data_IF_785408136560
#
_entry.id   IF_785408136560
#
_cell.length_a   1.000
_cell.length_b   1.000
_cell.length_c   1.000
_cell.angle_alpha   90.00
_cell.angle_beta   90.00
_cell.angle_gamma   90.00
#
_symmetry.space_group_name_H-M   'P 1'
#
loop_
_entity.id
_entity.type
_entity.pdbx_description
1 polymer ?
#
# COMPACT_ATOMS: atom_id res chain seq x y z
N UNK A 1 -12.85 24.23 3.48
CA UNK A 1 -11.50 23.15 2.31
C UNK A 1 -12.03 21.81 2.38
N UNK A 2 -11.74 21.10 3.43
CA UNK A 2 -12.25 19.86 4.13
C UNK A 2 -13.51 19.19 3.04
N UNK A 3 -14.47 19.82 3.39
CA UNK A 3 -15.88 20.02 3.02
C UNK A 3 -15.85 19.53 2.02
N UNK A 4 -15.12 20.02 0.56
CA UNK A 4 -15.34 20.02 -0.53
C UNK A 4 -14.35 19.15 -0.80
N UNK A 5 -13.27 19.12 -0.47
CA UNK A 5 -12.13 17.62 -0.96
C UNK A 5 -13.16 16.51 -0.11
N UNK A 6 -13.99 16.03 0.40
CA UNK A 6 -14.15 14.96 0.78
C UNK A 6 -15.42 14.94 -0.36
N UNK A 7 -16.17 15.77 -0.32
CA UNK A 7 -17.50 15.48 -1.35
C UNK A 7 -16.97 15.36 -2.71
N UNK A 8 -15.48 16.20 -3.29
CA UNK A 8 -15.26 15.87 -4.69
C UNK A 8 -14.41 14.63 -4.36
N UNK A 9 -13.97 13.77 -3.21
CA UNK A 9 -13.44 12.51 -3.52
C UNK A 9 -14.72 11.17 -2.99
N UNK A 10 -15.89 11.39 -2.47
CA UNK A 10 -17.23 10.29 -2.96
C UNK A 10 -17.81 10.52 -3.99
N UNK A 11 -17.83 11.21 -4.83
CA UNK A 11 -18.20 11.40 -6.02
C UNK A 11 -17.32 10.71 -7.75
N UNK A 12 -16.02 11.17 -7.36
CA UNK A 12 -15.20 10.02 -7.73
C UNK A 12 -15.17 8.72 -7.21
N UNK A 13 -14.79 8.35 -6.39
CA UNK A 13 -14.99 6.93 -5.42
C UNK A 13 -16.37 6.21 -6.14
N UNK A 14 -17.47 6.66 -6.39
CA UNK A 14 -18.84 6.55 -7.15
C UNK A 14 -18.83 6.46 -8.37
N UNK A 15 -17.81 7.07 -9.51
CA UNK A 15 -17.31 6.90 -10.66
C UNK A 15 -16.22 5.81 -10.54
N UNK A 16 -15.55 5.62 -9.85
CA UNK A 16 -14.71 4.33 -9.96
C UNK A 16 -14.99 3.17 -9.67
N UNK A 17 -16.54 2.91 -8.88
CA UNK A 17 -17.19 1.86 -7.99
C UNK A 17 -16.83 0.72 -8.85
N UNK A 18 -16.22 0.40 -10.55
CA UNK A 18 -16.42 -0.77 -11.14
C UNK A 18 -14.87 -1.29 -10.86
N UNK A 19 -13.82 -0.28 -10.92
CA UNK A 19 -12.48 -0.37 -11.07
C UNK A 19 -12.20 -1.25 -9.28
N UNK A 20 -13.05 0.01 -8.45
CA UNK A 20 -12.68 -0.73 -6.76
C UNK A 20 -13.37 -2.53 -6.54
N UNK A 21 -14.49 -2.50 -7.48
CA UNK A 21 -15.08 -3.92 -7.08
C UNK A 21 -14.05 -4.83 -7.35
N UNK A 22 -13.03 -4.52 -8.92
CA UNK A 22 -11.95 -5.39 -9.41
C UNK A 22 -10.87 -5.61 -8.37
N UNK A 23 -10.65 -4.45 -7.92
CA UNK A 23 -8.97 -4.27 -7.07
C UNK A 23 -9.85 -4.76 -5.60
N UNK A 24 -10.80 -5.57 -5.11
CA UNK A 24 -10.98 -5.93 -4.12
C UNK A 24 -10.96 -7.42 -3.71
N UNK A 25 -11.78 -7.73 -5.29
CA UNK A 25 -11.47 -9.38 -5.61
C UNK A 25 -9.98 -9.42 -5.92
N UNK A 26 -9.20 -8.85 -6.32
CA UNK A 26 -7.74 -9.31 -6.49
C UNK A 26 -7.18 -8.93 -5.02
N UNK A 27 -7.37 -8.09 -4.24
CA UNK A 27 -6.70 -8.33 -2.76
C UNK A 27 -6.98 -8.92 -2.40
N UNK A 28 -8.65 -9.64 -2.17
CA UNK A 28 -8.94 -11.25 -1.51
C UNK A 28 -8.57 -11.60 -2.14
N UNK A 29 -8.01 -12.20 -3.60
CA UNK A 29 -7.19 -13.38 -3.90
C UNK A 29 -5.87 -13.32 -3.16
N UNK A 30 -5.26 -11.94 -3.39
CA UNK A 30 -3.68 -11.69 -2.82
C UNK A 30 -3.60 -12.35 -1.20
N UNK A 31 -4.81 -12.04 -0.85
CA UNK A 31 -4.90 -12.08 0.63
C UNK A 31 -4.90 -14.09 1.02
N UNK A 32 -6.00 -14.17 0.37
CA UNK A 32 -5.76 -15.98 -0.09
C UNK A 32 -4.29 -16.71 -0.44
N UNK A 33 -3.52 -16.59 -0.75
CA UNK A 33 -2.06 -16.59 -1.28
C UNK A 33 -1.54 -16.44 -0.46
N UNK A 34 -1.26 -15.06 0.57
CA UNK A 34 -0.95 -15.01 1.71
C UNK A 34 -0.81 -15.92 3.33
N UNK A 35 -2.36 -16.44 3.43
CA UNK A 35 -2.91 -17.13 4.26
C UNK A 35 -2.07 -18.91 4.38
N UNK A 36 -2.26 -18.87 2.92
CA UNK A 36 -1.46 -20.25 2.38
C UNK A 36 0.05 -20.70 3.01
N UNK A 37 0.64 -19.47 2.96
CA UNK A 37 2.01 -19.48 3.05
C UNK A 37 2.09 -19.21 4.93
N UNK A 38 1.64 -18.45 5.25
CA UNK A 38 1.86 -17.83 6.70
C UNK A 38 1.96 -19.06 7.87
N UNK A 39 1.01 -20.09 7.69
CA UNK A 39 1.39 -20.77 8.86
C UNK A 39 2.70 -21.56 8.74
N UNK A 40 3.19 -21.89 7.55
CA UNK A 40 4.78 -22.57 7.23
C UNK A 40 5.75 -21.52 7.92
N UNK A 41 5.24 -20.30 7.31
CA UNK A 41 6.41 -19.08 7.97
C UNK A 41 6.88 -18.90 9.43
N UNK A 42 5.61 -19.28 10.28
CA UNK A 42 4.80 -19.85 11.81
C UNK A 42 6.01 -20.64 12.30
N UNK A 43 5.40 -22.08 11.77
CA UNK A 43 6.53 -23.14 11.91
C UNK A 43 7.78 -22.83 11.94
N UNK A 44 8.26 -22.78 10.80
CA UNK A 44 9.61 -22.59 10.49
C UNK A 44 10.34 -21.93 11.56
N UNK A 45 10.09 -20.37 12.13
CA UNK A 45 10.25 -19.16 13.11
C UNK A 45 10.45 -20.25 14.29
N UNK A 46 9.22 -20.67 14.53
CA UNK A 46 9.11 -21.06 16.14
C UNK A 46 9.13 -22.65 16.72
N UNK A 47 9.02 -23.52 15.85
CA UNK A 47 9.15 -25.03 15.71
C UNK A 47 10.24 -25.72 15.37
N UNK A 48 10.81 -25.22 14.27
CA UNK A 48 11.91 -26.04 13.69
C UNK A 48 13.54 -25.74 13.55
N UNK A 49 13.97 -26.76 14.60
CA UNK A 49 15.92 -25.85 14.32
C UNK A 49 16.53 -26.49 12.65
N UNK A 50 15.52 -26.25 12.05
CA UNK A 50 16.03 -27.00 10.53
C UNK A 50 16.80 -25.67 9.91
N UNK A 51 17.60 -25.56 8.96
CA UNK A 51 18.48 -24.94 8.37
C UNK A 51 17.26 -23.94 7.79
N UNK A 52 17.41 -22.50 7.76
CA UNK A 52 15.85 -21.67 7.33
C UNK A 52 16.03 -21.48 5.94
N UNK A 53 15.12 -21.59 4.95
CA UNK A 53 14.47 -21.18 4.03
C UNK A 53 14.03 -20.02 3.73
N UNK A 54 14.08 -18.65 4.34
CA UNK A 54 13.40 -17.48 4.26
C UNK A 54 12.68 -17.79 2.87
N UNK A 55 11.09 -17.02 3.39
CA UNK A 55 9.74 -17.59 2.50
C UNK A 55 9.58 -16.05 1.23
N UNK A 56 10.85 -16.01 0.62
CA UNK A 56 11.08 -15.21 -0.65
C UNK A 56 9.28 -14.39 -0.97
N UNK A 57 8.52 -15.43 -1.20
CA UNK A 57 7.09 -14.87 -1.49
C UNK A 57 6.60 -14.05 -0.56
N UNK A 58 6.19 -14.35 0.74
CA UNK A 58 5.84 -13.60 1.68
C UNK A 58 6.36 -12.48 1.92
N UNK A 59 7.48 -11.94 1.58
CA UNK A 59 8.51 -10.88 2.06
C UNK A 59 7.62 -9.66 0.35
N UNK A 60 7.79 -10.69 -0.79
CA UNK A 60 7.29 -9.86 -2.08
C UNK A 60 6.04 -9.27 -1.70
N UNK A 61 5.39 -10.12 -1.73
CA UNK A 61 3.61 -10.02 -0.91
C UNK A 61 3.39 -8.85 0.04
N UNK A 62 4.04 -8.70 0.96
CA UNK A 62 4.22 -7.79 1.99
C UNK A 62 4.52 -6.80 1.90
N UNK A 63 5.92 -6.25 1.29
CA UNK A 63 6.80 -5.17 0.89
C UNK A 63 6.28 -4.81 -0.51
N UNK A 64 5.83 -5.78 -1.59
CA UNK A 64 5.33 -5.17 -2.97
C UNK A 64 4.02 -4.39 -3.07
N UNK A 65 3.23 -5.92 -2.41
CA UNK A 65 1.39 -5.35 -2.75
C UNK A 65 1.08 -4.51 -1.27
N UNK A 66 1.46 -4.16 -0.01
CA UNK A 66 0.72 -3.93 0.83
C UNK A 66 0.97 -2.22 0.61
N UNK A 67 2.06 -1.82 -0.04
CA UNK A 67 1.28 -0.32 -0.17
C UNK A 67 0.91 0.51 -1.84
N UNK A 68 0.36 -0.72 -2.39
CA UNK A 68 -0.48 -0.67 -3.46
C UNK A 68 -1.74 -0.90 -2.88
N UNK A 69 -1.94 -1.40 -1.90
CA UNK A 69 -3.65 -1.20 -1.17
C UNK A 69 -4.30 -0.15 -1.06
N UNK A 70 -3.61 1.30 -1.06
CA UNK A 70 -3.64 2.60 -1.23
C UNK A 70 -3.90 3.23 -2.11
N UNK A 71 -3.88 2.36 -3.73
CA UNK A 71 -4.48 2.02 -5.06
C UNK A 71 -5.53 2.02 -5.99
N UNK A 72 -5.88 2.33 -6.78
CA UNK A 72 -6.78 1.56 -7.06
C UNK A 72 -5.74 0.61 -8.84
N UNK A 73 -5.23 0.06 -8.03
CA UNK A 73 -4.47 -0.40 -9.43
C UNK A 73 -5.47 -1.48 -10.05
N UNK A 74 -6.23 -1.30 -10.48
CA UNK A 74 -6.91 -2.62 -11.48
C UNK A 74 -8.17 -1.17 -12.23
N UNK A 75 -7.62 -0.23 -12.14
CA UNK A 75 -8.53 0.81 -12.97
C UNK A 75 -7.60 0.81 -14.73
N UNK A 76 -8.77 1.55 -15.42
CA UNK A 76 -8.37 1.25 -16.73
C UNK A 76 -7.10 2.24 -17.20
N UNK A 77 -6.29 3.07 -16.42
CA UNK A 77 -5.47 4.10 -16.49
C UNK A 77 -3.71 3.28 -16.58
N UNK A 78 -3.82 2.23 -15.21
CA UNK A 78 -3.09 1.15 -15.17
C UNK A 78 -2.89 0.14 -15.71
N UNK A 79 -3.64 -0.38 -16.40
CA UNK A 79 -3.73 -1.19 -17.78
C UNK A 79 -3.21 -1.19 -18.72
N UNK A 80 -3.58 0.27 -19.14
CA UNK A 80 -3.33 0.26 -20.74
C UNK A 80 -1.96 0.89 -20.97
N UNK A 81 -2.04 0.51 -22.18
CA UNK A 81 -0.72 1.15 -22.12
C UNK A 81 -0.71 2.68 -22.92
N UNK A 82 -2.05 2.68 -23.56
CA UNK A 82 -2.50 4.34 -24.08
C UNK A 82 -2.14 5.48 -22.69
N UNK A 83 -2.11 5.28 -21.94
CA UNK A 83 -1.98 6.07 -20.60
C UNK A 83 -0.57 7.02 -20.84
N UNK A 84 0.30 6.17 -21.26
CA UNK A 84 1.49 6.97 -22.06
C UNK A 84 1.58 8.12 -22.87
N UNK A 85 0.15 7.81 -23.93
CA UNK A 85 0.36 8.87 -24.92
C UNK A 85 -0.53 9.47 -24.73
N UNK A 86 -1.84 9.14 -23.88
CA UNK A 86 -2.82 9.92 -24.13
C UNK A 86 -2.83 10.69 -22.37
N UNK A 87 -2.01 10.02 -21.59
CA UNK A 87 -1.96 11.14 -20.11
C UNK A 87 -3.23 11.17 -19.71
N UNK A 88 -4.19 10.78 -19.71
CA UNK A 88 -5.53 10.66 -18.41
C UNK A 88 -5.57 11.56 -17.41
N UNK A 89 -4.41 11.16 -16.79
CA UNK A 89 -4.38 11.98 -15.45
C UNK A 89 -4.26 13.35 -15.62
N UNK A 90 -3.09 13.90 -16.43
CA UNK A 90 -2.44 15.26 -16.52
C UNK A 90 -3.94 15.81 -16.88
N UNK A 91 -4.70 15.35 -18.13
CA UNK A 91 -5.83 16.20 -18.76
C UNK A 91 -6.90 16.07 -17.44
N UNK A 92 -7.37 14.89 -16.54
CA UNK A 92 -8.03 15.54 -15.81
C UNK A 92 -7.81 16.82 -14.89
N UNK A 93 -6.26 16.67 -14.76
CA UNK A 93 -6.15 17.98 -13.38
C UNK A 93 -6.11 19.10 -14.22
N UNK A 94 -5.82 19.30 -15.77
CA UNK A 94 -6.40 20.15 -16.39
C UNK A 94 -7.24 20.49 -16.45
N UNK A 95 -8.66 20.14 -16.28
CA UNK A 95 -9.94 20.43 -16.35
C UNK A 95 -10.08 20.61 -14.90
N UNK A 96 -9.88 20.21 -13.73
CA UNK A 96 -9.67 20.66 -12.65
C UNK A 96 -9.19 22.20 -12.30
N UNK A 97 -8.39 22.37 -13.02
CA UNK A 97 -7.63 23.68 -13.00
C UNK A 97 -8.47 24.47 -13.79
N UNK A 98 -9.24 24.29 -14.65
CA UNK A 98 -10.06 25.54 -15.22
C UNK A 98 -11.58 25.58 -14.26
N UNK A 99 -11.49 24.71 -12.96
CA UNK A 99 -13.09 24.89 -11.91
C UNK A 99 -11.78 26.06 -11.24
N UNK A 100 -12.64 26.67 -10.32
CA UNK A 100 -12.62 27.45 -8.86
C UNK A 100 -12.07 26.49 -8.16
N UNK A 101 -11.67 26.11 -8.24
CA UNK A 101 -11.25 24.70 -6.48
C UNK A 101 -9.52 25.25 -6.85
N UNK A 102 -9.55 25.13 -5.67
CA UNK A 102 -7.72 25.77 -4.81
C UNK A 102 -7.09 25.06 -4.88
N UNK A 103 -5.47 24.29 -5.05
CA UNK A 103 -4.64 23.37 -5.16
C UNK A 103 -4.50 22.56 -4.21
N UNK A 104 -4.41 23.19 -3.46
CA UNK A 104 -4.86 22.44 -1.46
C UNK A 104 -6.10 21.22 -1.37
N UNK A 105 -7.37 21.75 -1.92
CA UNK A 105 -8.76 21.52 -2.12
C UNK A 105 -8.39 20.39 -2.87
N UNK A 106 -7.53 19.78 -3.91
CA UNK A 106 -7.64 19.09 -5.08
C UNK A 106 -6.68 18.05 -4.52
N UNK A 107 -5.23 18.25 -4.37
CA UNK A 107 -4.83 17.44 -3.35
C UNK A 107 -5.34 16.39 -2.29
N UNK A 108 -5.86 17.36 -1.29
CA UNK A 108 -6.25 16.46 -0.26
C UNK A 108 -7.62 15.95 -0.73
N UNK A 109 -8.23 16.03 -1.59
CA UNK A 109 -9.09 14.84 -2.12
C UNK A 109 -8.56 13.92 -2.48
N UNK A 110 -7.53 14.11 -3.14
CA UNK A 110 -6.46 12.84 -4.06
C UNK A 110 -5.99 12.19 -2.53
N UNK A 111 -5.39 12.87 -1.53
CA UNK A 111 -5.31 12.35 -0.09
C UNK A 111 -6.69 11.16 0.75
N UNK A 112 -7.79 11.91 0.25
CA UNK A 112 -8.97 11.70 0.89
C UNK A 112 -8.99 9.90 0.31
N UNK A 113 -9.36 10.47 -1.35
CA UNK A 113 -9.21 9.05 -2.28
C UNK A 113 -8.23 8.02 -1.93
N UNK A 114 -6.85 8.14 -1.21
CA UNK A 114 -6.01 6.67 -1.00
C UNK A 114 -6.41 6.65 -0.05
N UNK A 115 -6.92 7.55 1.05
CA UNK A 115 -7.10 6.73 2.94
C UNK A 115 -8.41 6.04 2.52
N UNK A 116 -9.35 6.54 2.09
CA UNK A 116 -10.41 5.76 1.95
C UNK A 116 -10.06 4.18 1.15
N UNK A 117 -9.28 3.89 0.24
CA UNK A 117 -8.98 2.84 -0.93
C UNK A 117 -8.03 1.96 0.33
N UNK A 118 -6.97 2.34 1.06
CA UNK A 118 -6.04 1.96 1.93
C UNK A 118 -7.04 1.33 2.82
N UNK A 119 -8.23 2.23 3.16
CA UNK A 119 -8.92 1.50 4.85
C UNK A 119 -9.59 0.12 4.14
N UNK A 120 -10.39 0.37 3.04
CA UNK A 120 -10.92 -0.61 2.55
C UNK A 120 -10.19 -2.09 1.73
N UNK A 121 -8.79 -1.86 0.94
CA UNK A 121 -8.72 -2.44 0.31
C UNK A 121 -7.14 -3.64 1.85
N UNK A 122 -7.11 -2.76 2.67
CA UNK A 122 -6.45 -3.24 3.84
C UNK A 122 -7.57 -3.87 5.06
N UNK A 123 -8.58 -3.74 5.36
CA UNK A 123 -9.64 -4.33 5.42
C UNK A 123 -9.83 -5.80 5.27
N UNK A 124 -9.85 -5.83 4.03
CA UNK A 124 -9.98 -6.61 2.80
C UNK A 124 -8.97 -8.13 2.80
N UNK A 125 -7.90 -7.16 2.68
CA UNK A 125 -7.53 -8.21 3.20
C UNK A 125 -6.42 -8.79 4.07
N UNK A 126 -6.56 -8.04 5.28
CA UNK A 126 -6.19 -8.43 6.85
C UNK A 126 -7.44 -9.32 7.14
N UNK A 127 -8.67 -9.16 6.49
CA UNK A 127 -10.03 -10.13 7.00
C UNK A 127 -9.60 -11.36 6.56
N UNK A 128 -9.35 -11.46 5.05
CA UNK A 128 -9.14 -12.75 4.65
C UNK A 128 -8.18 -13.51 5.12
N UNK A 129 -6.72 -13.04 5.45
CA UNK A 129 -5.61 -13.42 6.20
C UNK A 129 -6.07 -14.05 7.20
N UNK A 130 -6.75 -13.12 8.17
CA UNK A 130 -7.27 -13.73 9.72
C UNK A 130 -8.40 -14.99 9.40
N UNK A 131 -9.38 -14.77 8.59
CA UNK A 131 -10.70 -15.70 8.97
C UNK A 131 -9.92 -17.13 8.31
N UNK A 132 -8.98 -17.08 6.95
CA UNK A 132 -7.91 -18.00 6.63
C UNK A 132 -7.10 -18.84 7.69
N UNK A 133 -6.42 -18.00 8.51
CA UNK A 133 -5.00 -19.02 9.65
C UNK A 133 -6.45 -19.85 10.04
N UNK A 134 -5.71 -21.00 9.96
CA UNK A 134 -5.75 -22.17 11.16
C UNK A 134 -5.54 -21.63 12.79
N UNK A 135 -6.15 -22.73 13.87
CA UNK A 135 -5.76 -22.55 14.93
C UNK A 135 -4.64 -22.85 15.23
N UNK A 136 -3.69 -23.92 14.58
CA UNK A 136 -2.54 -24.07 14.81
C UNK A 136 -1.50 -22.71 14.89
N UNK A 137 -1.75 -21.77 13.90
CA UNK A 137 -1.22 -20.94 13.85
C UNK A 137 -1.51 -19.96 14.89
N UNK A 138 -2.29 -20.16 15.27
CA UNK A 138 -2.71 -19.01 16.97
C UNK A 138 -2.35 -19.62 17.93
N UNK A 139 -2.05 -20.93 18.12
CA UNK A 139 -0.75 -21.74 18.91
C UNK A 139 0.32 -21.94 19.10
N UNK A 140 0.62 -21.01 18.15
CA UNK A 140 1.90 -20.35 18.45
C UNK A 140 2.55 -18.97 18.29
N UNK A 141 1.42 -18.45 18.16
CA UNK A 141 1.50 -16.95 17.71
C UNK A 141 0.39 -16.17 18.70
N UNK A 142 0.34 -15.29 19.73
CA UNK A 142 -1.37 -14.91 20.35
C UNK A 142 -1.67 -13.66 19.55
N UNK A 143 -3.02 -13.90 19.90
CA UNK A 143 -3.65 -13.18 18.94
C UNK A 143 -3.33 -11.45 18.76
N UNK A 144 -2.63 -10.88 19.74
CA UNK A 144 -2.12 -9.89 20.19
C UNK A 144 -1.05 -9.20 19.49
N UNK A 145 0.04 -10.16 19.55
CA UNK A 145 1.30 -10.11 18.21
C UNK A 145 0.75 -10.11 16.87
N UNK A 146 -0.26 -11.04 16.53
CA UNK A 146 -1.08 -10.69 15.38
C UNK A 146 -1.48 -9.85 15.17
N UNK A 147 -2.09 -9.31 15.78
CA UNK A 147 -3.37 -7.64 15.29
C UNK A 147 -1.83 -6.91 15.27
N UNK A 148 -0.98 -6.78 16.83
CA UNK A 148 0.29 -5.78 16.69
C UNK A 148 0.99 -5.91 15.03
N UNK A 149 1.18 -7.21 14.94
CA UNK A 149 1.47 -7.23 13.48
C UNK A 149 0.61 -6.68 12.32
N UNK A 150 -0.79 -6.92 12.26
CA UNK A 150 -1.12 -5.89 11.15
C UNK A 150 -0.82 -4.56 11.13
N UNK A 151 -1.24 -4.01 12.59
CA UNK A 151 -1.17 -2.27 12.72
C UNK A 151 0.25 -2.08 11.96
N UNK A 152 1.46 -2.90 12.16
CA UNK A 152 2.47 -2.59 11.37
C UNK A 152 2.60 -1.87 10.51
N UNK A 153 2.26 -3.24 9.52
CA UNK A 153 2.15 -3.43 8.27
C UNK A 153 0.88 -2.67 7.96
N UNK A 154 -0.19 -2.21 8.27
CA UNK A 154 -0.67 -0.53 7.78
C UNK A 154 -0.58 0.37 8.27
N UNK A 155 0.93 0.54 9.18
CA UNK A 155 1.97 1.64 9.16
C UNK A 155 2.68 1.71 7.80
N UNK A 156 3.03 0.61 7.49
CA UNK A 156 4.26 0.75 6.15
C UNK A 156 3.69 0.91 4.58
N UNK A 157 2.10 0.08 4.84
CA UNK A 157 1.48 0.52 3.71
C UNK A 157 1.02 2.16 3.61
N UNK A 158 1.13 2.82 4.61
CA UNK A 158 0.51 4.06 4.41
C UNK A 158 1.35 4.74 4.31
N UNK A 159 2.46 4.78 4.79
CA UNK A 159 3.77 5.27 4.48
C UNK A 159 4.14 5.59 2.99
N UNK A 160 4.07 4.62 2.36
CA UNK A 160 4.16 4.24 0.90
C UNK A 160 2.95 4.53 -0.11
N UNK A 161 1.67 4.26 0.09
CA UNK A 161 0.62 4.46 0.00
C UNK A 161 0.45 6.09 -0.70
N UNK A 162 0.42 7.11 -0.14
CA UNK A 162 0.67 8.48 0.06
C UNK A 162 1.92 8.65 -1.87
N UNK A 163 2.87 7.46 -1.98
CA UNK A 163 3.42 7.59 -3.48
C UNK A 163 2.51 7.56 -4.67
N UNK A 164 0.98 7.31 -4.56
CA UNK A 164 0.60 6.67 -5.51
C UNK A 164 -0.66 7.99 -6.15
N UNK A 165 -1.08 8.83 -4.91
CA UNK A 165 -1.42 9.97 -5.74
C UNK A 165 -0.29 10.48 -6.10
N UNK A 166 0.50 10.99 -5.54
CA UNK A 166 1.99 11.86 -6.68
C UNK A 166 2.19 11.64 -7.46
N UNK A 167 2.50 9.93 -8.00
CA UNK A 167 2.29 10.01 -9.61
C UNK A 167 1.56 9.63 -10.22
N UNK A 168 0.27 9.87 -9.88
CA UNK A 168 -0.92 9.50 -10.67
C UNK A 168 -0.92 10.73 -11.10
N UNK A 169 -1.26 12.27 -10.06
CA UNK A 169 -1.17 13.46 -10.19
C UNK A 169 -0.29 14.12 -10.38
N UNK A 170 1.11 14.16 -10.06
CA UNK A 170 2.51 14.82 -9.77
C UNK A 170 3.36 14.66 -10.78
N UNK A 171 3.03 13.70 -11.64
CA UNK A 171 3.89 13.32 -12.86
C UNK A 171 3.22 12.92 -14.10
N UNK A 172 4.05 12.84 -15.37
CA UNK A 172 3.58 12.31 -16.75
C UNK A 172 3.03 11.10 -16.41
N UNK A 173 1.96 10.53 -17.72
CA UNK A 173 1.86 9.01 -17.89
C UNK A 173 3.28 8.13 -18.09
N UNK A 174 4.16 8.75 -18.39
CA UNK A 174 5.20 7.61 -18.51
C UNK A 174 5.96 7.31 -17.36
N UNK A 175 5.84 8.37 -16.44
CA UNK A 175 6.20 7.85 -14.51
C UNK A 175 5.45 7.22 -13.91
N UNK A 176 4.28 7.26 -14.42
CA UNK A 176 3.08 6.08 -14.06
C UNK A 176 3.12 4.64 -14.10
N UNK A 177 4.15 4.26 -15.50
CA UNK A 177 4.32 3.12 -15.60
C UNK A 177 6.06 2.73 -15.12
N UNK A 178 6.94 4.05 -15.60
CA UNK A 178 8.96 3.81 -15.08
C UNK A 178 8.90 3.58 -13.57
N UNK A 179 7.96 3.89 -12.95
CA UNK A 179 7.76 4.08 -11.25
C UNK A 179 7.22 2.57 -10.13
N UNK A 180 6.28 1.76 -11.06
CA UNK A 180 6.22 0.72 -10.56
C UNK A 180 7.60 -0.27 -10.86
N UNK A 181 8.10 -0.19 -11.96
CA UNK A 181 8.93 -0.84 -11.98
C UNK A 181 10.46 -0.58 -11.12
N UNK A 182 10.38 0.68 -11.10
CA UNK A 182 11.55 0.84 -10.83
C UNK A 182 11.41 0.67 -9.19
N UNK A 183 10.66 1.14 -8.54
CA UNK A 183 9.86 0.35 -7.27
C UNK A 183 10.48 -1.48 -6.89
N UNK A 184 9.58 -2.29 -8.12
CA UNK A 184 9.89 -3.77 -8.07
C UNK A 184 11.53 -4.13 -7.85
N UNK A 185 12.58 -3.33 -8.53
CA UNK A 185 13.74 -3.66 -8.77
C UNK A 185 14.04 -3.14 -7.23
N UNK A 186 13.72 -2.20 -6.67
CA UNK A 186 13.84 -1.66 -5.14
C UNK A 186 13.64 -2.74 -4.39
N UNK A 187 12.53 -3.51 -4.40
CA UNK A 187 12.05 -4.28 -3.72
C UNK A 187 12.67 -5.28 -3.21
N UNK A 188 12.90 -5.94 -4.62
CA UNK A 188 13.20 -7.17 -4.91
C UNK A 188 15.55 -7.61 -4.29
N UNK A 189 15.71 -6.28 -4.84
CA UNK A 189 17.41 -5.86 -3.82
C UNK A 189 16.94 -5.77 -2.45
N UNK A 190 15.80 -5.17 -2.23
CA UNK A 190 15.98 -5.41 -0.69
C UNK A 190 15.79 -6.22 0.18
N UNK A 191 14.66 -7.33 -0.26
CA UNK A 191 14.37 -8.51 0.34
C UNK A 191 16.23 -9.12 -0.32
N UNK A 192 16.61 -9.67 -1.64
CA UNK A 192 17.73 -10.09 -1.80
C UNK A 192 18.37 -10.00 -0.77
N UNK A 193 19.10 -8.66 -0.76
CA UNK A 193 20.17 -8.20 0.52
C UNK A 193 19.86 -8.44 1.80
N UNK A 194 18.47 -8.27 1.97
CA UNK A 194 18.07 -8.84 3.84
C UNK A 194 18.14 -10.91 3.88
N UNK A 195 18.24 -11.54 2.82
CA UNK A 195 18.20 -12.81 2.77
C UNK A 195 19.72 -12.85 2.46
N UNK A 196 20.63 -12.00 2.18
CA UNK A 196 22.18 -12.52 2.38
C UNK A 196 22.66 -12.45 3.12
N UNK A 197 22.20 -11.43 3.86
CA UNK A 197 22.70 -10.61 5.13
C UNK A 197 22.58 -11.50 6.64
N UNK A 198 21.12 -11.75 6.18
CA UNK A 198 20.06 -12.65 7.50
C UNK A 198 19.55 -14.08 7.11
N UNK A 199 19.42 -14.65 8.38
CA UNK A 199 18.60 -15.82 8.08
C UNK A 199 17.32 -15.85 7.88
N UNK A 200 17.29 -14.80 8.17
CA UNK A 200 15.34 -14.69 8.54
C UNK A 200 15.36 -13.15 7.25
N UNK A 201 14.18 -13.53 6.64
CA UNK A 201 13.28 -12.38 5.72
C UNK A 201 12.33 -11.37 6.82
N UNK A 202 12.17 -10.67 5.54
CA UNK A 202 11.49 -9.25 6.21
C UNK A 202 10.37 -9.36 7.12
N UNK A 203 9.59 -10.01 6.47
CA UNK A 203 8.27 -10.38 7.98
C UNK A 203 8.34 -11.04 8.95
N UNK A 204 9.43 -11.90 8.46
CA UNK A 204 9.68 -12.54 10.05
C UNK A 204 10.70 -11.63 10.92
N UNK A 205 11.28 -10.71 10.25
CA UNK A 205 12.14 -9.92 11.23
C UNK A 205 11.10 -9.03 11.75
N UNK A 206 9.79 -8.71 10.86
CA UNK A 206 8.85 -8.23 11.78
C UNK A 206 7.93 -8.56 12.82
N UNK A 207 8.05 -9.93 12.83
CA UNK A 207 7.45 -11.00 14.23
C UNK A 207 8.49 -10.69 14.90
N UNK A 208 9.71 -11.01 14.93
CA UNK A 208 10.22 -10.84 16.17
C UNK A 208 10.29 -9.55 16.48
N UNK A 209 10.56 -8.54 15.79
CA UNK A 209 10.74 -7.17 16.41
C UNK A 209 9.42 -7.26 17.17
N UNK A 210 8.37 -7.71 16.86
CA UNK A 210 6.93 -6.96 17.52
C UNK A 210 7.20 -8.33 18.89
N UNK A 211 7.42 -9.68 19.36
CA UNK A 211 7.58 -10.15 20.20
C UNK A 211 8.74 -9.74 21.26
N UNK A 212 9.05 -8.92 20.52
CA UNK A 212 10.67 -8.63 21.41
C UNK A 212 10.38 -7.30 22.27
N UNK A 213 9.35 -6.15 21.30
CA UNK A 213 8.78 -4.95 21.25
C UNK A 213 7.64 -4.17 21.82
N UNK A 214 6.93 -5.20 21.29
CA UNK A 214 5.24 -5.54 21.76
C UNK A 214 4.72 -4.26 20.66
N UNK A 215 3.70 -3.89 21.34
CA UNK A 215 2.98 -3.12 20.63
C UNK A 215 3.79 -1.33 20.09
N UNK A 216 4.32 -0.93 21.02
CA UNK A 216 5.58 0.02 20.52
C UNK A 216 6.04 0.07 19.36
N UNK A 217 6.55 -1.08 18.25
CA UNK A 217 7.01 -1.04 17.19
C UNK A 217 6.14 -0.70 16.25
N UNK A 218 4.87 -1.75 16.20
CA UNK A 218 3.38 -1.06 15.44
C UNK A 218 3.00 0.55 15.42
N UNK A 219 3.04 1.16 16.68
CA UNK A 219 2.59 2.11 17.33
C UNK A 219 3.52 3.13 16.31
N UNK A 220 4.83 3.32 16.20
CA UNK A 220 5.83 3.81 15.88
C UNK A 220 6.14 3.65 14.23
N UNK A 221 5.57 2.46 13.39
CA UNK A 221 5.54 2.43 12.00
C UNK A 221 4.12 2.93 11.69
N UNK A 222 3.01 2.98 12.59
CA UNK A 222 1.54 3.65 12.18
C UNK A 222 2.30 5.13 12.24
N UNK A 223 2.96 5.30 13.17
CA UNK A 223 3.37 6.75 13.09
C UNK A 223 4.57 7.35 11.77
N UNK A 224 4.79 6.93 11.58
CA UNK A 224 5.67 6.80 10.28
C UNK A 224 4.71 6.68 8.90
N UNK A 225 3.89 5.95 9.10
CA UNK A 225 2.51 5.86 8.33
C UNK A 225 2.10 7.23 7.70
N UNK A 226 1.63 7.88 9.21
CA UNK A 226 0.90 9.09 9.18
C UNK A 226 2.04 10.31 8.88
N UNK A 227 3.24 10.66 9.14
CA UNK A 227 4.10 11.64 8.45
C UNK A 227 4.33 11.07 7.09
N UNK A 228 4.26 10.15 6.55
CA UNK A 228 4.52 9.44 5.18
C UNK A 228 3.25 10.09 4.18
N UNK A 229 1.93 10.05 4.75
CA UNK A 229 0.87 10.54 4.19
C UNK A 229 1.04 12.42 4.32
N UNK A 230 1.55 12.72 5.25
CA UNK A 230 1.33 14.55 5.40
C UNK A 230 2.69 14.60 4.65
N UNK A 231 3.96 14.17 3.98
CA UNK A 231 4.84 14.64 3.35
C UNK A 231 4.70 14.20 1.91
N UNK A 232 3.51 13.30 1.67
CA UNK A 232 3.31 13.02 0.17
C UNK A 232 2.11 14.03 -0.40
N UNK A 233 1.48 13.87 1.05
CA UNK A 233 0.54 15.43 0.21
C UNK A 233 0.88 16.86 0.28
N UNK A 234 1.82 16.99 0.98
CA UNK A 234 2.69 18.08 0.81
C UNK A 234 3.49 18.24 -0.84
N UNK A 235 4.07 17.48 -0.78
CA UNK A 235 5.17 17.00 -2.25
C UNK A 235 3.96 17.21 -3.23
N UNK A 236 2.93 16.61 -3.17
CA UNK A 236 2.06 16.43 -4.35
C UNK A 236 1.24 18.62 -4.59
N UNK A 237 1.05 18.71 -2.91
CA UNK A 237 0.05 20.37 -3.20
C UNK A 237 1.82 21.30 -4.11
N UNK A 238 2.38 21.35 -3.64
CA UNK A 238 4.09 21.93 -4.19
C UNK A 238 4.01 21.99 -5.75
N UNK A 239 3.89 20.49 -5.59
CA UNK A 239 4.25 20.11 -7.13
C UNK A 239 3.01 20.59 -8.59
N UNK A 240 1.87 20.67 -7.61
CA UNK A 240 0.40 20.63 -8.61
C UNK A 240 0.71 22.79 -8.42
N UNK A 241 1.08 22.97 -7.52
CA UNK A 241 1.16 24.54 -7.34
C UNK A 241 2.29 25.02 -9.07
N UNK A 242 3.69 24.37 -9.22
CA UNK A 242 4.63 24.78 -10.17
C UNK A 242 4.59 23.80 -11.25
N UNK A 243 3.24 22.70 -11.74
CA UNK A 243 3.17 22.53 -12.95
C UNK A 243 2.32 23.34 -13.45
N UNK A 244 2.89 23.54 -15.03
CA UNK A 244 2.18 24.13 -15.88
C UNK A 244 1.40 23.20 -16.87
N UNK A 245 0.22 23.43 -16.95
CA UNK A 245 -0.73 22.07 -17.91
C UNK A 245 -1.20 22.72 -19.22
N UNK A 246 -1.03 23.96 -19.64
CA UNK A 246 -0.94 24.38 -21.13
C UNK A 246 0.72 23.82 -22.03
#
# INVERSE_FOLDING_TARGET
MIHQAFWLAKKEFRQHWRPVMLTVLVTAFWGLIVTQRMPQLISNLFVTEKPYSPDFIIDAFFIGMTPSLAAIFMSGPYLSWRTIKEDPFTKRIALFRSLPISVAVLALSRTIMMLGTWLLMSTVFYLIITIGLSEEFFSHISLSTYAAFIVFWLGYSLALGGLNPFLEYGTNGKMLHLSPVVLIVLFISVIAITHYFSDYGIVEWSFLFIQEYGWMVSFAMLFVGLIGVYVWNFLLSRRLQRRDYL
#
